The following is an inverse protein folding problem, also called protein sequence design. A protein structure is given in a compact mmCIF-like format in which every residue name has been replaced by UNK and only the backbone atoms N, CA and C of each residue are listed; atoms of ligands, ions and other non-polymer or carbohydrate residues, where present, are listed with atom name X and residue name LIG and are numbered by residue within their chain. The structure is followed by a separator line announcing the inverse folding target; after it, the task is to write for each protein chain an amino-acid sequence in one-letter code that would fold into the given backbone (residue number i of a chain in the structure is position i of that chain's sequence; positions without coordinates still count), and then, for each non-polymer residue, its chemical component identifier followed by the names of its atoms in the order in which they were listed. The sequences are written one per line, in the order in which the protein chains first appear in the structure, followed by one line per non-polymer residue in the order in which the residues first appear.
data_IF_517389910872
#
_entry.id   IF_517389910872
#
_cell.length_a   1.000
_cell.length_b   1.000
_cell.length_c   1.000
_cell.angle_alpha   90.00
_cell.angle_beta   90.00
_cell.angle_gamma   90.00
#
_symmetry.space_group_name_H-M   'P 1'
#
loop_
_entity.id
_entity.type
_entity.pdbx_description
1 polymer ?
#
# COMPACT_ATOMS: atom_id res chain seq x y z
N UNK A 1 -14.45 5.66 3.72
CA UNK A 1 -13.51 5.80 2.82
C UNK A 1 -12.92 7.18 3.00
N UNK A 2 -11.65 7.71 3.42
CA UNK A 2 -11.32 8.54 2.92
C UNK A 2 -11.10 9.47 1.88
N UNK A 3 -12.12 10.51 1.13
CA UNK A 3 -12.39 10.87 -0.21
C UNK A 3 -11.44 12.15 -0.43
N UNK A 4 -10.98 13.28 0.81
CA UNK A 4 -10.21 14.46 0.35
C UNK A 4 -8.98 14.11 2.07
N UNK A 5 -7.89 14.79 1.81
CA UNK A 5 -7.09 15.38 2.59
C UNK A 5 -5.82 15.97 2.31
N UNK A 6 -5.86 17.41 2.55
CA UNK A 6 -5.66 18.31 2.50
C UNK A 6 -4.41 18.52 3.55
N UNK A 7 -3.15 19.00 3.14
CA UNK A 7 -1.65 18.59 4.06
C UNK A 7 -1.31 20.06 3.60
N UNK A 8 -1.20 21.32 4.28
CA UNK A 8 -0.78 22.61 3.76
C UNK A 8 -1.42 23.20 2.82
N UNK A 9 -2.76 23.05 2.30
CA UNK A 9 -3.41 23.52 1.63
C UNK A 9 -3.72 22.65 0.42
N UNK A 10 -3.04 21.39 -0.14
CA UNK A 10 -2.34 21.13 -0.97
C UNK A 10 -3.30 19.48 -0.96
N UNK A 11 -3.68 19.31 -1.63
CA UNK A 11 -4.67 17.59 -1.90
C UNK A 11 -3.81 16.53 -1.66
N UNK A 12 -4.00 15.48 -1.49
CA UNK A 12 -3.19 14.38 -0.94
C UNK A 12 -4.08 13.41 -2.27
N UNK A 13 -4.99 13.20 -1.82
CA UNK A 13 -6.78 12.46 -2.59
C UNK A 13 -6.66 12.82 -3.88
N UNK A 14 -6.26 11.84 -4.87
CA UNK A 14 -6.68 12.10 -6.62
C UNK A 14 -8.07 11.36 -6.31
N UNK A 15 -9.01 12.40 -7.25
CA UNK A 15 -10.00 12.15 -7.54
C UNK A 15 -11.23 11.37 -6.59
N UNK A 16 -10.88 11.43 -5.29
CA UNK A 16 -11.98 10.75 -3.89
C UNK A 16 -10.90 9.27 -4.06
N UNK A 17 -10.07 8.77 -4.66
CA UNK A 17 -9.46 7.48 -4.14
C UNK A 17 -8.19 7.66 -3.18
N UNK A 18 -9.02 7.59 -2.30
CA UNK A 18 -8.12 7.67 -0.34
C UNK A 18 -7.82 5.98 -0.40
N UNK A 19 -7.75 5.80 0.78
CA UNK A 19 -7.02 4.21 1.17
C UNK A 19 -8.54 3.06 1.21
N UNK A 20 -8.08 2.15 0.30
CA UNK A 20 -8.86 1.20 0.35
C UNK A 20 -8.55 -0.35 0.17
N UNK A 21 -8.96 -1.29 0.99
CA UNK A 21 -8.17 -2.26 1.18
C UNK A 21 -7.37 -3.26 -0.49
N UNK A 22 -5.97 -3.29 0.11
CA UNK A 22 -5.31 -3.66 -1.67
C UNK A 22 -4.87 -5.20 -1.56
N UNK A 23 -5.47 -6.18 -1.86
CA UNK A 23 -5.50 -7.26 -2.14
C UNK A 23 -4.50 -8.00 -3.20
N UNK A 24 -4.55 -7.43 -4.30
CA UNK A 24 -3.86 -7.81 -5.97
C UNK A 24 -2.62 -7.62 -5.94
N UNK A 25 -1.66 -8.83 -6.25
CA UNK A 25 -0.16 -8.98 -6.77
C UNK A 25 -0.28 -9.71 -7.82
N UNK A 26 0.44 -9.57 -8.97
CA UNK A 26 0.50 -10.56 -10.00
C UNK A 26 1.78 -10.83 -10.14
N UNK A 27 2.43 -11.96 -10.33
CA UNK A 27 3.58 -12.02 -10.94
C UNK A 27 4.08 -13.74 -11.48
N UNK A 28 4.92 -13.47 -12.52
CA UNK A 28 4.88 -15.30 -12.99
C UNK A 28 4.83 -16.56 -12.09
N UNK A 29 5.43 -16.50 -11.02
CA UNK A 29 5.50 -17.23 -9.92
C UNK A 29 4.09 -17.46 -8.96
N UNK A 30 3.46 -16.53 -9.53
CA UNK A 30 1.86 -16.51 -8.74
C UNK A 30 0.65 -15.71 -9.22
N UNK A 31 0.27 -16.12 -10.45
CA UNK A 31 -0.57 -15.86 -11.12
C UNK A 31 -1.83 -15.82 -10.83
N UNK A 32 -2.25 -14.67 -11.20
CA UNK A 32 -3.79 -14.34 -10.13
C UNK A 32 -4.74 -13.24 -11.65
N UNK A 33 -5.91 -13.98 -11.16
CA UNK A 33 -6.64 -13.08 -11.93
C UNK A 33 -7.48 -12.20 -11.26
N UNK A 34 -7.29 -11.14 -11.44
CA UNK A 34 -8.28 -9.74 -10.69
C UNK A 34 -9.22 -9.84 -10.59
N UNK A 35 -9.46 -10.00 -9.28
CA UNK A 35 -11.46 -9.73 -8.99
C UNK A 35 -11.93 -8.54 -8.15
N UNK A 36 -12.81 -7.79 -8.79
CA UNK A 36 -13.25 -7.05 -8.21
C UNK A 36 -13.82 -7.04 -6.92
N UNK A 37 -13.07 -5.95 -5.84
CA UNK A 37 -13.36 -6.20 -4.51
C UNK A 37 -14.84 -5.33 -4.42
N UNK A 38 -15.33 -5.95 -3.54
CA UNK A 38 -17.11 -5.21 -3.20
C UNK A 38 -16.72 -4.78 -1.78
N UNK A 39 -16.69 -3.59 -1.63
CA UNK A 39 -16.40 -3.07 -0.28
C UNK A 39 -17.30 -2.17 0.45
N UNK A 40 -17.73 -2.49 1.20
CA UNK A 40 -19.00 -2.35 2.60
C UNK A 40 -18.48 -1.33 3.40
N UNK A 41 -19.01 0.06 3.55
CA UNK A 41 -18.95 0.40 5.07
C UNK A 41 -19.81 0.13 5.67
N UNK A 42 -19.73 -0.83 6.79
CA UNK A 42 -20.46 -1.34 7.85
C UNK A 42 -20.71 -0.27 8.64
N UNK A 43 -19.99 0.48 9.76
CA UNK A 43 -20.45 1.70 10.49
C UNK A 43 -18.98 3.07 10.06
N UNK A 44 -19.50 3.86 11.33
CA UNK A 44 -18.19 4.78 11.21
C UNK A 44 -19.05 5.88 12.13
N UNK A 45 -17.71 5.94 13.47
CA UNK A 45 -18.34 7.03 14.53
C UNK A 45 -16.97 8.30 14.31
N UNK A 46 -17.39 9.21 14.96
CA UNK A 46 -16.17 10.59 15.38
C UNK A 46 -16.37 10.67 16.82
N UNK A 47 -15.46 10.61 17.31
CA UNK A 47 -15.19 11.15 18.93
C UNK A 47 -14.20 12.23 18.83
N UNK A 48 -14.06 13.45 19.89
CA UNK A 48 -13.29 14.10 20.23
C UNK A 48 -12.58 13.53 21.76
N UNK A 49 -11.32 13.36 21.24
CA UNK A 49 -10.29 12.97 22.38
C UNK A 49 -9.35 13.39 22.75
N UNK A 50 -8.76 13.26 24.27
CA UNK A 50 -7.88 14.15 24.69
C UNK A 50 -8.19 15.64 24.88
N UNK A 51 -9.16 16.12 25.86
CA UNK A 51 -9.72 16.97 25.83
C UNK A 51 -10.27 18.03 24.64
N UNK A 52 -10.27 17.48 23.64
CA UNK A 52 -10.95 18.23 22.75
C UNK A 52 -9.68 18.61 21.21
N UNK A 53 -8.20 18.31 21.80
CA UNK A 53 -7.52 18.10 20.81
C UNK A 53 -6.90 17.39 19.85
N UNK A 54 -7.73 16.18 19.73
CA UNK A 54 -7.96 15.60 18.90
C UNK A 54 -9.38 15.03 18.12
N UNK A 55 -9.62 14.48 16.89
CA UNK A 55 -10.75 13.86 16.61
C UNK A 55 -10.20 12.61 16.36
N UNK A 56 -10.87 11.51 16.73
CA UNK A 56 -10.84 9.94 16.03
C UNK A 56 -11.91 9.69 15.62
N UNK A 57 -11.76 9.06 14.01
CA UNK A 57 -12.57 8.28 12.93
C UNK A 57 -12.90 7.12 13.27
N UNK A 58 -13.35 6.23 13.77
CA UNK A 58 -13.03 4.53 13.77
C UNK A 58 -14.11 4.41 12.69
N UNK A 59 -13.63 3.17 11.65
CA UNK A 59 -13.99 2.51 10.55
C UNK A 59 -14.48 1.26 10.59
N UNK A 60 -15.49 0.41 10.09
CA UNK A 60 -15.61 -1.17 10.51
C UNK A 60 -16.27 -1.27 8.45
N UNK A 61 -15.11 -1.23 8.05
CA UNK A 61 -15.48 -2.05 6.24
C UNK A 61 -15.47 -3.76 6.25
N UNK A 62 -15.95 -4.13 5.10
CA UNK A 62 -16.03 -5.60 5.11
C UNK A 62 -16.25 -5.62 3.22
N UNK A 63 -14.58 -6.34 3.10
CA UNK A 63 -14.33 -6.59 1.56
C UNK A 63 -15.00 -7.79 0.97
N UNK A 64 -15.48 -8.07 0.32
CA UNK A 64 -15.55 -9.68 -0.12
C UNK A 64 -14.91 -9.60 -1.58
N UNK A 65 -14.54 -10.66 -1.82
CA UNK A 65 -13.67 -11.40 -3.24
C UNK A 65 -14.69 -12.41 -3.80
N UNK A 66 -15.23 -12.47 -4.70
CA UNK A 66 -16.28 -13.47 -5.47
C UNK A 66 -15.48 -14.18 -6.54
N UNK A 67 -14.02 -14.91 -6.42
CA UNK A 67 -13.51 -15.72 -7.23
C UNK A 67 -14.20 -17.20 -7.33
N UNK A 68 -13.37 -17.87 -7.58
CA UNK A 68 -13.73 -19.39 -7.66
C UNK A 68 -14.12 -19.71 -5.88
N UNK A 69 -13.59 -19.19 -4.67
CA UNK A 69 -14.54 -19.19 -3.81
C UNK A 69 -14.63 -17.67 -3.36
N UNK A 70 -15.36 -17.30 -1.97
CA UNK A 70 -16.11 -16.15 -1.51
C UNK A 70 -14.77 -15.94 -0.49
N UNK A 71 -14.22 -15.00 -0.73
CA UNK A 71 -13.54 -14.68 0.43
C UNK A 71 -14.05 -13.71 1.31
N UNK A 72 -14.09 -13.18 2.93
CA UNK A 72 -14.93 -11.86 3.52
C UNK A 72 -13.73 -11.60 4.24
N UNK A 73 -12.89 -9.86 4.13
CA UNK A 73 -12.00 -9.67 4.60
C UNK A 73 -12.69 -8.81 5.10
N UNK A 74 -13.01 -8.35 6.55
CA UNK A 74 -13.56 -7.81 7.70
C UNK A 74 -11.83 -6.98 7.92
N UNK A 75 -12.43 -5.27 7.62
CA UNK A 75 -11.08 -4.50 8.17
C UNK A 75 -11.57 -3.47 8.98
N UNK A 76 -10.52 -2.23 9.77
CA UNK A 76 -10.36 -1.07 10.34
C UNK A 76 -10.01 -0.59 9.89
N UNK A 77 -10.23 0.66 9.01
CA UNK A 77 -9.23 2.27 9.02
C UNK A 77 -9.55 3.19 9.81
N UNK A 78 -9.11 3.63 11.35
CA UNK A 78 -9.27 4.37 12.04
C UNK A 78 -8.21 5.61 11.76
N UNK A 79 -8.70 6.66 11.92
CA UNK A 79 -7.99 8.28 12.32
C UNK A 79 -7.94 8.83 13.27
N UNK A 80 -6.66 9.31 13.21
CA UNK A 80 -6.03 10.47 14.88
C UNK A 80 -6.15 11.42 13.41
N UNK A 81 -6.73 12.86 14.05
CA UNK A 81 -6.52 14.01 13.12
C UNK A 81 -5.75 14.88 14.77
N UNK A 82 -4.99 15.07 14.51
CA UNK A 82 -3.87 15.98 15.86
C UNK A 82 -4.27 17.49 15.13
N UNK A 83 -4.45 18.33 16.08
CA UNK A 83 -4.40 19.49 16.07
C UNK A 83 -2.60 20.33 14.83
N UNK A 84 -1.80 19.81 14.95
CA UNK A 84 -0.72 19.60 14.20
C UNK A 84 -0.43 19.65 13.01
N UNK A 85 -1.61 19.10 12.41
CA UNK A 85 -1.99 18.57 10.87
C UNK A 85 -1.74 17.38 10.69
N UNK A 86 -1.08 16.76 12.06
CA UNK A 86 -0.76 15.19 11.81
C UNK A 86 -1.94 14.36 11.40
N UNK A 87 -2.02 13.14 11.26
CA UNK A 87 -2.63 12.16 10.83
C UNK A 87 -2.40 10.69 11.08
N UNK A 88 -2.52 10.34 12.69
CA UNK A 88 -2.60 9.16 12.52
C UNK A 88 -3.62 7.69 11.75
N UNK A 89 -3.22 7.04 10.86
CA UNK A 89 -3.81 5.77 10.82
C UNK A 89 -3.31 4.03 11.25
N UNK A 90 -4.34 3.50 11.75
CA UNK A 90 -4.35 2.60 12.50
C UNK A 90 -5.16 1.71 11.59
N UNK A 91 -4.64 0.66 10.76
CA UNK A 91 -5.74 -0.63 9.84
C UNK A 91 -5.74 -1.66 10.94
N UNK A 92 -6.41 -2.39 11.08
CA UNK A 92 -6.40 -3.72 11.07
C UNK A 92 -7.43 -4.91 10.03
N UNK A 93 -7.12 -5.90 9.52
CA UNK A 93 -7.34 -7.09 9.13
C UNK A 93 -7.39 -7.91 9.21
N UNK A 94 -8.76 -8.83 9.42
CA UNK A 94 -9.35 -10.16 9.28
C UNK A 94 -9.28 -10.79 7.85
N UNK A 95 -8.44 -11.79 7.93
CA UNK A 95 -8.33 -13.12 6.93
C UNK A 95 -8.52 -14.44 7.37
N UNK A 96 -8.93 -14.25 8.63
CA UNK A 96 -9.30 -15.89 8.83
C UNK A 96 -10.70 -16.43 7.91
N UNK A 97 -10.98 -15.26 6.95
CA UNK A 97 -12.38 -16.06 5.85
C UNK A 97 -11.64 -15.81 4.58
N UNK A 98 -10.37 -15.84 4.19
CA UNK A 98 -9.51 -15.80 3.59
C UNK A 98 -9.64 -16.83 2.38
N UNK A 99 -10.86 -17.82 1.92
CA UNK A 99 -10.59 -18.71 0.79
C UNK A 99 -9.53 -18.44 -0.92
N UNK A 100 -9.13 -17.12 -1.06
CA UNK A 100 -8.60 -17.21 -2.20
C UNK A 100 -7.31 -16.85 -1.97
N UNK A 101 -6.75 -16.77 -0.76
CA UNK A 101 -5.10 -16.89 0.03
C UNK A 101 -4.71 -15.85 -1.13
N UNK A 102 -4.86 -14.71 -0.76
CA UNK A 102 -4.74 -13.27 -1.14
C UNK A 102 -2.84 -12.60 -1.27
N UNK A 103 -2.64 -12.62 -2.12
CA UNK A 103 -1.15 -12.23 -1.87
C UNK A 103 -0.54 -11.13 -1.11
N UNK A 104 -1.37 -9.80 -0.43
CA UNK A 104 -1.45 -8.74 -0.05
C UNK A 104 -2.00 -8.48 1.14
N UNK A 105 -2.13 -8.24 1.96
CA UNK A 105 -2.92 -7.28 2.95
C UNK A 105 -1.84 -5.70 3.47
N UNK A 106 -2.97 -4.90 2.84
CA UNK A 106 -2.64 -3.49 3.15
C UNK A 106 -3.99 -2.51 2.08
N UNK A 107 -3.27 -1.48 2.37
CA UNK A 107 -3.85 -0.43 1.62
C UNK A 107 -3.41 0.25 0.71
N UNK A 108 -4.33 0.41 -0.32
CA UNK A 108 -4.09 1.24 -1.39
C UNK A 108 -4.89 3.16 -2.00
N UNK A 109 -4.02 3.67 -2.15
CA UNK A 109 -4.95 5.41 -2.41
C UNK A 109 -3.87 5.36 -3.35
N UNK A 110 -5.21 6.78 -4.25
CA UNK A 110 -4.55 7.05 -6.01
C UNK A 110 -4.19 8.58 -5.07
N UNK A 111 -2.67 9.20 -5.41
CA UNK A 111 -2.31 10.67 -4.42
C UNK A 111 -1.95 11.47 -5.88
N UNK A 112 -2.62 12.44 -5.49
CA UNK A 112 -2.33 13.53 -5.99
C UNK A 112 -0.88 13.40 -7.29
N UNK A 113 -1.06 13.84 -8.19
CA UNK A 113 0.14 14.44 -9.57
C UNK A 113 1.06 15.56 -8.72
N UNK A 114 2.02 15.04 -8.92
CA UNK A 114 3.26 16.46 -9.18
C UNK A 114 4.15 15.72 -7.82
N UNK A 115 3.74 15.50 -6.88
CA UNK A 115 4.71 14.38 -5.62
C UNK A 115 5.76 13.30 -5.90
N UNK A 116 6.64 13.90 -7.00
CA UNK A 116 7.29 12.89 -7.70
C UNK A 116 8.95 12.18 -7.24
N UNK A 117 9.35 13.41 -6.16
CA UNK A 117 10.30 12.87 -5.15
C UNK A 117 10.33 11.64 -4.23
N UNK A 118 10.45 10.50 -3.87
CA UNK A 118 10.67 9.48 -3.10
C UNK A 118 11.88 9.72 -2.27
N UNK A 119 11.71 9.54 -1.28
CA UNK A 119 12.98 9.47 -0.41
C UNK A 119 12.46 8.42 0.71
N UNK A 120 13.20 7.08 1.56
CA UNK A 120 12.62 6.46 2.22
C UNK A 120 14.04 5.98 3.47
N UNK A 121 13.41 5.77 4.33
CA UNK A 121 14.62 5.16 5.16
C UNK A 121 13.89 3.86 5.64
N UNK A 122 14.53 2.42 5.21
CA UNK A 122 14.27 1.28 4.88
C UNK A 122 15.02 0.32 4.58
N UNK A 123 14.30 -0.67 3.95
CA UNK A 123 15.56 -1.43 3.25
C UNK A 123 15.38 -1.07 1.35
N UNK A 124 16.40 -1.31 0.99
CA UNK A 124 16.98 -0.60 -0.70
C UNK A 124 18.43 -0.98 -0.99
N UNK A 125 18.78 -0.19 -1.82
CA UNK A 125 17.54 0.52 -2.64
C UNK A 125 16.98 -0.04 -3.72
N UNK A 126 17.73 -1.30 -4.20
CA UNK A 126 16.64 -2.41 -4.80
C UNK A 126 15.62 -3.08 -4.31
N UNK A 127 14.38 -3.48 -5.56
CA UNK A 127 12.96 -4.03 -5.17
C UNK A 127 13.52 -5.17 -3.80
N UNK A 128 12.69 -5.63 -2.76
CA UNK A 128 13.22 -6.76 -1.80
C UNK A 128 11.27 -6.75 -1.49
N UNK A 129 11.54 -8.64 -1.29
CA UNK A 129 10.18 -9.65 -0.77
C UNK A 129 10.45 -9.92 0.36
N UNK A 130 9.61 -10.63 1.00
CA UNK A 130 10.33 -11.39 2.24
C UNK A 130 11.37 -12.52 2.23
N UNK A 131 11.21 -13.28 0.99
CA UNK A 131 12.17 -14.31 0.76
C UNK A 131 13.56 -13.90 -0.34
N UNK A 132 13.27 -12.72 -0.57
CA UNK A 132 14.50 -11.83 -0.89
C UNK A 132 14.80 -10.70 -1.19
N UNK A 133 14.77 -10.56 0.43
CA UNK A 133 15.56 -9.48 0.78
C UNK A 133 17.22 -9.24 1.54
N UNK A 134 17.76 -10.00 1.52
CA UNK A 134 19.10 -10.18 2.05
C UNK A 134 20.21 -9.47 1.52
N UNK A 135 19.71 -8.60 0.23
CA UNK A 135 20.68 -8.16 -0.60
C UNK A 135 19.73 -6.46 -0.31
N UNK A 136 19.12 -6.47 0.50
CA UNK A 136 18.80 -5.09 0.31
C UNK A 136 19.24 -4.46 1.99
N UNK A 137 19.89 -3.80 2.02
CA UNK A 137 20.35 -3.01 3.39
C UNK A 137 19.33 -1.96 4.13
N UNK A 138 19.38 -1.87 5.45
CA UNK A 138 18.90 -0.17 5.58
C UNK A 138 19.68 1.00 5.25
N UNK A 139 18.77 1.71 5.06
CA UNK A 139 19.84 3.14 4.59
C UNK A 139 18.49 4.04 3.99
N UNK A 140 19.14 5.30 3.83
CA UNK A 140 18.34 6.33 3.48
C UNK A 140 18.52 6.30 1.71
N UNK A 141 17.29 6.25 1.32
CA UNK A 141 16.82 6.10 -0.30
C UNK A 141 16.54 7.30 -0.76
N UNK A 142 16.94 7.64 -1.90
CA UNK A 142 15.75 8.79 -2.56
C UNK A 142 15.61 8.41 -4.37
N UNK A 143 14.48 9.18 -5.22
CA UNK A 143 14.24 8.31 -6.39
C UNK A 143 13.13 9.26 -6.59
N UNK A 144 13.10 9.16 -7.76
CA UNK A 144 11.33 9.40 -8.33
C UNK A 144 10.10 8.60 -8.44
N UNK A 145 9.18 8.77 -8.52
CA UNK A 145 8.29 7.50 -8.62
C UNK A 145 8.59 6.34 -9.77
N UNK A 146 8.75 7.65 -10.78
CA UNK A 146 9.56 6.93 -11.99
C UNK A 146 10.73 6.01 -12.11
N UNK A 147 11.51 6.25 -11.15
CA UNK A 147 12.70 5.56 -10.60
C UNK A 147 12.99 4.16 -9.80
N UNK A 148 11.19 4.18 -9.22
CA UNK A 148 10.81 3.37 -8.17
C UNK A 148 10.48 2.06 -9.48
N UNK A 149 10.12 2.22 -10.78
CA UNK A 149 10.14 1.19 -11.78
C UNK A 149 10.66 -0.07 -11.93
N UNK A 150 10.22 -1.13 -12.06
CA UNK A 150 11.59 -2.50 -12.88
C UNK A 150 11.09 -2.63 -14.01
N UNK A 151 12.12 -3.00 -15.14
CA UNK A 151 11.88 -3.70 -16.04
C UNK A 151 11.88 -5.05 -16.05
N UNK A 152 10.63 -5.46 -16.41
CA UNK A 152 10.55 -6.98 -15.80
C UNK A 152 9.62 -7.45 -17.76
N UNK A 153 10.54 -8.32 -18.43
CA UNK A 153 10.33 -8.28 -20.27
C UNK A 153 8.22 -8.52 -20.58
N UNK A 154 7.86 -9.49 -19.04
CA UNK A 154 6.81 -9.66 -19.08
C UNK A 154 6.21 -9.04 -17.32
N UNK A 155 5.41 -7.80 -18.17
CA UNK A 155 5.32 -6.70 -16.79
C UNK A 155 4.19 -7.57 -15.90
N UNK A 156 4.96 -7.57 -14.73
CA UNK A 156 4.08 -7.76 -13.61
C UNK A 156 4.13 -7.39 -12.59
N UNK A 157 3.93 -7.10 -11.03
CA UNK A 157 3.99 -6.48 -9.80
C UNK A 157 5.61 -6.39 -9.30
N UNK A 158 5.53 -5.02 -8.92
CA UNK A 158 6.89 -4.56 -8.90
C UNK A 158 7.29 -3.63 -7.76
N UNK A 159 8.59 -3.37 -7.33
CA UNK A 159 8.89 -1.65 -6.67
C UNK A 159 8.91 -1.64 -5.17
N UNK A 160 9.05 -2.92 -4.60
CA UNK A 160 8.28 -3.13 -3.23
C UNK A 160 9.09 -2.96 -2.23
N UNK A 161 9.30 -1.96 -1.32
CA UNK A 161 10.15 -2.19 -0.17
C UNK A 161 9.47 -2.45 0.92
N UNK A 162 10.52 -3.51 1.14
CA UNK A 162 9.91 -4.22 3.35
C UNK A 162 10.62 -2.98 4.18
N UNK A 163 9.84 -3.04 5.24
CA UNK A 163 10.73 -2.71 6.46
C UNK A 163 11.00 -1.36 6.61
N UNK A 164 10.25 -0.29 6.23
CA UNK A 164 10.46 1.12 5.87
C UNK A 164 9.69 1.55 7.38
N UNK A 165 10.77 2.21 7.81
CA UNK A 165 10.53 3.36 9.04
C UNK A 165 9.98 4.63 8.67
N UNK A 166 10.28 5.53 7.66
CA UNK A 166 9.34 6.25 7.15
C UNK A 166 9.64 6.86 5.23
N UNK A 167 8.84 6.93 4.16
CA UNK A 167 8.90 7.59 3.47
C UNK A 167 8.26 9.12 3.18
N UNK A 168 8.55 9.76 2.18
CA UNK A 168 8.34 10.89 2.00
C UNK A 168 8.14 11.25 0.64
N UNK A 169 7.04 12.04 -0.07
CA UNK A 169 7.05 12.49 -1.77
C UNK A 169 6.68 13.94 -1.54
N UNK A 170 7.18 14.67 -2.59
CA UNK A 170 7.75 15.95 -2.48
C UNK A 170 7.69 16.45 -4.12
N UNK A 171 7.15 17.27 -4.37
CA UNK A 171 7.05 18.18 -5.56
C UNK A 171 8.29 19.25 -5.13
N UNK A 172 9.44 19.47 -3.94
CA UNK A 172 10.73 19.97 -4.28
C UNK A 172 10.34 21.53 -3.14
N UNK A 173 8.91 21.82 -3.05
CA UNK A 173 8.57 22.97 -2.12
C UNK A 173 7.84 22.31 -1.10
N UNK A 174 6.58 21.28 -1.08
CA UNK A 174 5.82 20.79 -0.62
C UNK A 174 6.39 19.17 -0.52
N UNK A 175 5.05 18.74 0.66
CA UNK A 175 5.24 17.19 0.33
C UNK A 175 4.84 16.38 1.73
N UNK A 176 4.22 15.54 1.91
CA UNK A 176 4.07 14.81 3.19
C UNK A 176 5.24 13.55 3.09
N UNK A 177 5.46 13.60 5.02
CA UNK A 177 5.70 11.88 5.35
C UNK A 177 5.15 10.91 5.45
N UNK A 178 5.25 9.64 5.42
CA UNK A 178 4.50 8.82 6.13
C UNK A 178 5.70 7.90 6.94
N UNK A 179 5.30 8.74 8.46
CA UNK A 179 6.49 7.39 9.42
C UNK A 179 5.33 6.08 9.64
N UNK A 180 6.12 5.10 9.82
CA UNK A 180 5.40 3.59 10.06
C UNK A 180 5.67 3.40 11.59
N UNK A 181 4.60 3.24 12.08
CA UNK A 181 4.39 3.26 13.65
C UNK A 181 4.80 1.81 14.52
N UNK A 182 4.91 0.63 13.30
CA UNK A 182 5.21 -0.72 13.75
C UNK A 182 5.86 -1.24 12.51
N UNK A 183 5.06 -1.76 11.97
CA UNK A 183 5.19 -2.34 10.28
C UNK A 183 4.61 -1.73 8.93
N UNK A 184 5.43 -1.72 8.43
CA UNK A 184 5.38 -0.84 7.11
C UNK A 184 6.17 -1.37 5.92
N UNK A 185 5.27 -1.89 4.60
CA UNK A 185 6.40 -1.97 3.38
C UNK A 185 5.34 -1.35 2.00
N UNK A 186 5.89 -0.29 1.14
CA UNK A 186 5.39 0.14 0.02
C UNK A 186 5.69 0.18 -0.90
N UNK A 187 5.04 0.49 -2.17
CA UNK A 187 5.01 0.21 -3.57
C UNK A 187 4.96 1.77 -3.59
N UNK A 188 5.11 2.75 -4.81
CA UNK A 188 4.75 3.63 -5.25
C UNK A 188 5.12 3.77 -6.98
N UNK A 189 4.19 3.87 -7.76
CA UNK A 189 4.36 3.48 -9.44
C UNK A 189 2.95 4.26 -9.91
N UNK A 190 3.29 4.45 -11.64
CA UNK A 190 1.87 5.01 -12.06
C UNK A 190 0.89 4.09 -12.50
N UNK A 191 0.59 3.42 -12.13
CA UNK A 191 0.36 2.13 -12.26
C UNK A 191 -0.58 1.05 -11.20
N UNK A 192 -1.44 0.53 -11.95
CA UNK A 192 -2.20 -0.39 -10.76
C UNK A 192 -1.84 -1.67 -10.63
N UNK A 193 -1.45 -2.87 -9.98
CA UNK A 193 -0.97 -4.31 -10.19
C UNK A 193 -1.55 -4.82 -11.41
N UNK A 194 -3.48 -4.45 -10.97
CA UNK A 194 -3.73 -5.17 -12.30
C UNK A 194 -3.54 -4.70 -14.01
N UNK A 195 -3.11 -3.73 -13.97
CA UNK A 195 -2.67 -2.84 -15.03
C UNK A 195 -1.72 -3.09 -15.78
N UNK A 196 -0.56 -3.56 -14.70
CA UNK A 196 0.68 -3.91 -14.84
C UNK A 196 0.39 -5.51 -15.44
N UNK A 197 -0.49 -6.52 -14.93
CA UNK A 197 -0.52 -7.46 -15.43
C UNK A 197 -1.43 -7.71 -16.88
N UNK A 198 -2.13 -6.79 -17.17
CA UNK A 198 -3.12 -6.60 -18.47
C UNK A 198 -1.88 -6.38 -19.40
N UNK A 199 -0.92 -5.43 -19.32
CA UNK A 199 0.19 -4.78 -19.93
C UNK A 199 1.20 -6.21 -20.22
N UNK A 200 1.31 -7.12 -21.23
CA UNK A 200 1.88 -8.13 -21.45
C UNK A 200 3.63 -8.09 -21.60
N UNK A 201 3.75 -6.77 -22.02
CA UNK A 201 5.35 -6.44 -22.28
C UNK A 201 5.60 -4.89 -21.83
N UNK A 202 7.18 -5.03 -21.29
CA UNK A 202 7.44 -3.99 -20.76
C UNK A 202 7.73 -2.02 -21.43
N UNK A 203 7.71 -2.43 -22.83
CA UNK A 203 7.95 -1.32 -23.31
C UNK A 203 6.46 -0.35 -23.29
N UNK A 204 5.05 -1.48 -23.29
CA UNK A 204 4.02 -0.53 -23.03
C UNK A 204 4.16 0.53 -21.42
N UNK A 205 4.95 0.16 -20.81
CA UNK A 205 4.76 1.01 -19.68
C UNK A 205 4.86 2.72 -19.66
N UNK A 206 5.97 2.99 -20.23
CA UNK A 206 6.28 4.12 -20.87
C UNK A 206 4.80 4.75 -20.99
N UNK A 207 3.96 4.49 -22.05
CA UNK A 207 2.80 5.40 -22.61
C UNK A 207 1.15 4.62 -21.85
N UNK A 208 1.15 4.11 -21.03
CA UNK A 208 0.15 3.64 -20.30
C UNK A 208 0.51 4.07 -18.88
N UNK A 209 1.54 4.71 -17.99
CA UNK A 209 1.53 6.17 -17.08
C UNK A 209 0.32 6.98 -16.31
N UNK A 210 0.23 6.54 -15.27
CA UNK A 210 -1.06 7.24 -14.91
C UNK A 210 -0.92 8.52 -14.37
N UNK A 211 -1.37 9.53 -14.19
CA UNK A 211 -0.71 11.25 -13.76
C UNK A 211 -0.58 10.91 -12.32
N UNK A 212 -2.11 9.88 -12.24
CA UNK A 212 -1.17 9.96 -10.07
C UNK A 212 -0.44 8.70 -9.72
N UNK A 213 -0.14 8.83 -8.77
CA UNK A 213 0.83 7.99 -8.30
C UNK A 213 -0.06 7.15 -7.33
N UNK A 214 -0.09 5.94 -7.91
CA UNK A 214 -0.61 4.76 -7.05
C UNK A 214 0.35 4.27 -5.68
N UNK A 215 -0.19 4.52 -4.52
CA UNK A 215 0.52 4.13 -3.40
C UNK A 215 -0.37 3.13 -2.47
N UNK A 216 0.65 1.87 -2.91
CA UNK A 216 0.13 0.89 -1.32
C UNK A 216 0.97 0.87 -0.25
N UNK A 217 0.41 1.16 0.86
CA UNK A 217 1.08 0.53 2.69
C UNK A 217 0.20 -0.65 3.05
N UNK A 218 1.71 -1.93 3.06
CA UNK A 218 1.24 -2.81 3.24
C UNK A 218 1.65 -2.87 4.76
N UNK A 219 0.46 -3.74 5.14
CA UNK A 219 1.28 -4.79 6.84
C UNK A 219 2.15 -5.74 6.12
N UNK A 220 2.17 -6.31 5.12
CA UNK A 220 2.64 -7.54 4.39
C UNK A 220 2.05 -8.12 3.19
N UNK A 221 3.42 -8.87 1.87
CA UNK A 221 2.68 -9.43 0.94
C UNK A 221 3.38 -10.48 1.52
N UNK A 222 2.95 -11.44 0.72
CA UNK A 222 3.44 -13.06 0.23
C UNK A 222 4.37 -13.22 -0.38
N UNK A 223 6.07 -13.87 -0.01
CA UNK A 223 7.22 -14.08 -0.81
C UNK A 223 6.92 -14.17 -2.41
N UNK A 224 7.31 -14.44 -2.74
CA UNK A 224 7.62 -14.55 -4.43
C UNK A 224 7.78 -16.06 -4.57
N UNK A 225 8.78 -16.69 -4.08
CA UNK A 225 8.76 -18.20 -4.37
C UNK A 225 9.43 -18.36 -5.58
N UNK A 226 9.25 -19.25 -6.07
CA UNK A 226 10.04 -20.01 -7.96
C UNK A 226 8.81 -20.65 -8.79
N UNK A 227 7.76 -19.98 -8.04
CA UNK A 227 6.66 -21.75 -8.68
C UNK A 227 6.09 -21.86 -10.30
N UNK A 228 6.79 -21.02 -11.23
CA UNK A 228 7.24 -20.81 -12.47
C UNK A 228 8.02 -22.01 -13.30
N UNK A 229 8.94 -22.80 -12.27
CA UNK A 229 9.79 -23.69 -12.60
C UNK A 229 10.08 -24.66 -11.33
N UNK A 230 9.54 -24.34 -10.27
CA UNK A 230 10.18 -24.95 -8.83
C UNK A 230 8.66 -25.01 -7.71
N UNK A 231 9.09 -24.70 -6.54
CA UNK A 231 7.98 -24.41 -5.65
C UNK A 231 7.52 -22.95 -5.28
N UNK A 232 6.25 -22.75 -4.73
CA UNK A 232 6.45 -21.57 -4.05
C UNK A 232 6.44 -21.17 -3.23
N UNK A 233 6.78 -19.97 -2.66
CA UNK A 233 6.86 -19.60 -1.69
C UNK A 233 6.77 -20.76 -0.12
N UNK A 234 7.89 -20.54 0.53
CA UNK A 234 8.37 -21.24 1.89
C UNK A 234 7.04 -20.94 3.05
N UNK A 235 6.67 -21.95 3.83
CA UNK A 235 5.59 -21.57 4.52
C UNK A 235 5.44 -20.20 5.25
N UNK A 236 7.05 -20.02 5.79
CA UNK A 236 7.64 -18.85 6.69
C UNK A 236 7.37 -17.75 5.72
N UNK A 237 6.92 -17.71 4.76
CA UNK A 237 7.03 -16.54 3.69
C UNK A 237 5.21 -16.66 2.91
N UNK A 238 4.68 -16.99 3.77
CA UNK A 238 3.36 -16.88 3.68
C UNK A 238 2.87 -16.15 4.37
N UNK A 239 1.33 -14.93 4.19
CA UNK A 239 0.86 -14.57 5.26
C UNK A 239 0.14 -15.22 6.58
N UNK A 240 -0.01 -14.75 7.39
CA UNK A 240 -0.43 -15.30 8.62
C UNK A 240 -2.10 -14.99 8.14
N UNK A 241 -2.50 -16.11 8.74
CA UNK A 241 -4.13 -16.55 9.30
C UNK A 241 -4.51 -15.75 10.58
N UNK A 242 -5.05 -14.36 10.47
CA UNK A 242 -4.90 -14.17 11.74
C UNK A 242 -6.21 -13.26 11.49
N UNK A 243 -7.18 -12.73 12.94
CA UNK A 243 -8.15 -12.06 12.79
C UNK A 243 -7.72 -10.17 13.30
N UNK A 244 -6.71 -10.48 13.23
CA UNK A 244 -5.83 -8.97 13.42
C UNK A 244 -4.50 -9.33 12.99
N UNK A 245 -4.31 -8.58 11.56
CA UNK A 245 -3.10 -7.83 10.87
C UNK A 245 -3.35 -6.74 11.23
N UNK A 246 -2.79 -6.03 12.18
CA UNK A 246 -2.47 -4.69 13.00
C UNK A 246 -1.68 -3.92 12.53
N UNK A 247 -1.45 -3.04 11.70
CA UNK A 247 -0.19 -1.68 11.24
C UNK A 247 -0.48 -0.29 11.45
N UNK A 248 -0.01 0.29 12.01
CA UNK A 248 -0.31 1.45 11.90
C UNK A 248 0.64 2.73 11.24
N UNK A 249 0.55 3.93 10.68
CA UNK A 249 1.69 4.58 9.87
C UNK A 249 0.94 6.38 10.38
N UNK A 250 1.60 7.56 10.39
CA UNK A 250 1.65 8.76 10.59
C UNK A 250 1.29 9.39 9.53
N UNK A 251 0.87 10.35 9.11
CA UNK A 251 1.01 11.06 7.77
C UNK A 251 1.14 12.44 8.41
N UNK A 252 2.27 12.95 7.95
CA UNK A 252 2.12 14.47 8.33
C UNK A 252 2.99 15.56 7.24
N UNK A 253 2.64 16.58 7.26
CA UNK A 253 2.92 17.84 6.66
C UNK A 253 4.56 17.65 6.33
N UNK A 254 5.62 17.68 5.29
CA UNK A 254 7.06 18.01 5.31
C UNK A 254 6.79 19.65 5.90
N UNK A 255 6.61 20.12 6.85
CA UNK A 255 7.73 21.44 6.86
C UNK A 255 9.16 21.82 6.77
N UNK A 256 9.41 22.95 5.96
CA UNK A 256 10.72 23.60 5.83
C UNK A 256 11.03 24.31 6.97
#
# INVERSE_FOLDING_TARGET
MITSLKMNGEEMIYKGKGFTFNWYRSIDNDKRNYISPDTKLLSFTTENIGNGDKILVNTKMETTLNGKKTSLIPYSVNYTFYKSGAVDVAVSIDNTKDENKVPRLGLQMAMTPGFEKVAWYGRGPQENYQDREASAYFGLFNNTVNGMEESYVRSQSMGNRQDVRWLTFTNGKDGFKITSLNKLNFTALHFYDKDLWEMAHDFKLKNNRLPEIILSLDYMQRGLGNASCGPGPLARCELPVSANNDYAFRIEPIEK
#
